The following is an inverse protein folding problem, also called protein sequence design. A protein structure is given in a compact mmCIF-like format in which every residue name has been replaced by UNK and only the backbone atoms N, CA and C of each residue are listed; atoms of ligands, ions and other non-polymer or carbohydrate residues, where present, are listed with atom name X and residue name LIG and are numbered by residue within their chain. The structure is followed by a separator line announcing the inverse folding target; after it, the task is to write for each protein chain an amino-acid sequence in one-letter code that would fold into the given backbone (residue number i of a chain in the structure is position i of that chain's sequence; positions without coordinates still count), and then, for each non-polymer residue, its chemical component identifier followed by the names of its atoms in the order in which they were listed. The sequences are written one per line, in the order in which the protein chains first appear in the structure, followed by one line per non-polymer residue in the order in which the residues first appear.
data_IF_609206556849
#
_entry.id   IF_609206556849
#
_cell.length_a   1.000
_cell.length_b   1.000
_cell.length_c   1.000
_cell.angle_alpha   90.00
_cell.angle_beta   90.00
_cell.angle_gamma   90.00
#
_symmetry.space_group_name_H-M   'P 1'
#
loop_
_entity.id
_entity.type
_entity.pdbx_description
1 polymer ?
#
# COMPACT_ATOMS: atom_id res chain seq x y z
N UNK A 1 -18.88 -9.52 -8.30
CA UNK A 1 -17.57 -9.53 -8.25
C UNK A 1 -17.37 -11.15 -8.57
N UNK A 2 -15.86 -11.40 -9.12
CA UNK A 2 -15.70 -12.63 -9.72
C UNK A 2 -15.02 -13.18 -8.68
N UNK A 3 -15.83 -14.75 -7.70
CA UNK A 3 -15.19 -15.52 -6.89
C UNK A 3 -14.45 -16.56 -7.37
N UNK A 4 -14.82 -16.29 -8.41
CA UNK A 4 -13.97 -17.83 -9.75
C UNK A 4 -12.26 -17.55 -9.96
N UNK A 5 -11.84 -16.02 -9.46
CA UNK A 5 -10.65 -15.93 -9.81
C UNK A 5 -9.44 -16.55 -8.77
N UNK A 6 -8.73 -17.20 -9.51
CA UNK A 6 -7.74 -18.37 -8.84
C UNK A 6 -6.56 -17.40 -7.80
N UNK A 7 -6.90 -18.06 -6.53
CA UNK A 7 -5.95 -16.97 -5.54
C UNK A 7 -4.99 -17.57 -5.90
N UNK A 8 -3.49 -16.90 -5.80
CA UNK A 8 -2.42 -17.26 -5.82
C UNK A 8 -1.71 -17.35 -4.35
N UNK A 9 -0.98 -18.70 -4.72
CA UNK A 9 -0.39 -19.76 -2.87
C UNK A 9 0.08 -18.44 -2.30
N UNK A 10 0.69 -17.51 -2.79
CA UNK A 10 0.73 -16.47 -1.06
C UNK A 10 -0.33 -15.52 -0.80
N UNK A 11 -1.44 -15.54 -1.44
CA UNK A 11 -2.28 -14.68 -0.51
C UNK A 11 -3.54 -16.03 0.25
N UNK A 12 -3.45 -17.31 -0.74
CA UNK A 12 -4.58 -18.43 0.15
C UNK A 12 -3.75 -18.74 1.34
N UNK A 13 -2.81 -18.19 2.14
CA UNK A 13 -2.33 -17.99 3.34
C UNK A 13 -2.76 -17.23 4.34
N UNK A 14 -3.37 -15.96 3.77
CA UNK A 14 -3.41 -14.84 4.33
C UNK A 14 -5.08 -14.95 4.83
N UNK A 15 -5.48 -14.38 6.55
CA UNK A 15 -6.47 -14.61 7.20
C UNK A 15 -7.44 -14.17 6.11
N UNK A 16 -8.74 -14.50 5.91
CA UNK A 16 -9.57 -14.07 5.12
C UNK A 16 -11.27 -13.43 6.36
N UNK A 17 -11.45 -12.44 5.63
CA UNK A 17 -13.08 -11.98 6.32
C UNK A 17 -14.18 -12.74 5.97
N UNK A 18 -15.17 -12.51 6.83
CA UNK A 18 -16.61 -13.64 6.76
C UNK A 18 -16.90 -13.64 5.35
N UNK A 19 -17.03 -12.91 4.23
CA UNK A 19 -17.16 -13.16 3.15
C UNK A 19 -16.11 -13.73 1.97
N UNK A 20 -15.13 -14.62 2.74
CA UNK A 20 -13.72 -14.79 1.97
C UNK A 20 -12.42 -14.24 1.38
N UNK A 21 -12.85 -13.03 1.48
CA UNK A 21 -11.72 -11.65 0.99
C UNK A 21 -10.62 -12.03 1.73
N UNK A 22 -9.43 -12.04 1.34
CA UNK A 22 -8.13 -12.37 1.89
C UNK A 22 -7.81 -11.04 2.46
N UNK A 23 -7.55 -10.72 3.56
CA UNK A 23 -6.68 -9.44 4.03
C UNK A 23 -5.67 -9.15 4.30
N UNK A 24 -4.75 -8.07 3.21
CA UNK A 24 -3.71 -7.90 3.18
C UNK A 24 -3.02 -7.69 4.43
N UNK A 25 -2.12 -7.49 4.07
CA UNK A 25 -0.99 -7.54 5.12
C UNK A 25 -0.69 -6.19 6.35
N UNK A 26 -1.14 -5.03 5.26
CA UNK A 26 -0.95 -3.66 5.94
C UNK A 26 -2.51 -3.06 6.43
N UNK A 27 -3.52 -3.86 6.32
CA UNK A 27 -4.94 -4.19 6.77
C UNK A 27 -4.97 -4.16 8.66
N UNK A 28 -5.15 -2.71 9.13
CA UNK A 28 -5.24 -2.86 10.56
C UNK A 28 -5.93 -4.11 11.44
N UNK A 29 -5.52 -4.38 12.15
CA UNK A 29 -6.32 -5.28 13.22
C UNK A 29 -6.69 -4.78 14.49
N UNK A 30 -8.13 -5.81 14.88
CA UNK A 30 -8.61 -5.29 16.24
C UNK A 30 -9.66 -3.79 15.82
N UNK A 31 -10.48 -4.43 17.48
CA UNK A 31 -11.62 -3.46 17.24
C UNK A 31 -11.09 -1.60 17.29
N UNK A 32 -10.25 -0.96 16.26
CA UNK A 32 -10.40 0.38 15.86
C UNK A 32 -11.33 1.25 16.25
N UNK A 33 -11.00 2.09 17.18
CA UNK A 33 -11.71 3.47 16.83
C UNK A 33 -11.05 4.36 16.29
N UNK A 34 -12.00 4.96 15.59
CA UNK A 34 -11.24 5.71 14.07
C UNK A 34 -9.64 6.67 14.86
N UNK A 35 -9.82 6.19 15.58
CA UNK A 35 -8.11 7.88 15.66
C UNK A 35 -7.21 7.15 16.07
N UNK A 36 -6.54 7.47 14.97
CA UNK A 36 -4.78 7.17 15.71
C UNK A 36 -4.38 7.98 16.33
N UNK A 37 -3.51 7.80 17.00
CA UNK A 37 -2.81 8.43 18.11
C UNK A 37 -1.10 9.28 17.60
N UNK A 38 -1.21 10.33 17.99
CA UNK A 38 0.29 10.98 17.52
C UNK A 38 1.51 11.02 19.04
N UNK A 39 2.46 10.55 18.67
CA UNK A 39 3.82 9.87 19.90
C UNK A 39 4.89 10.37 19.11
N UNK A 40 5.30 11.10 19.96
CA UNK A 40 7.14 11.71 20.03
C UNK A 40 7.74 10.06 19.90
N UNK A 41 8.51 10.24 18.85
CA UNK A 41 9.57 8.67 18.78
C UNK A 41 10.97 9.32 18.26
N UNK A 42 12.00 8.58 19.38
CA UNK A 42 13.28 9.23 19.09
C UNK A 42 14.32 9.28 18.08
N UNK A 43 13.47 8.52 16.84
CA UNK A 43 14.38 8.18 15.49
C UNK A 43 13.01 9.27 14.17
N UNK A 44 11.77 8.98 14.63
CA UNK A 44 11.17 9.63 13.74
C UNK A 44 10.81 11.44 14.23
N UNK A 45 10.65 11.44 15.73
CA UNK A 45 10.09 12.59 15.81
C UNK A 45 8.31 12.24 15.55
N UNK A 46 7.47 13.31 15.86
CA UNK A 46 6.17 13.06 15.87
C UNK A 46 5.57 12.39 15.13
N UNK A 47 5.15 11.06 15.12
CA UNK A 47 4.49 10.18 14.10
C UNK A 47 3.19 9.81 14.80
N UNK A 48 2.55 9.49 13.52
CA UNK A 48 1.08 8.56 13.85
C UNK A 48 1.56 7.31 13.64
N UNK A 49 0.82 6.82 15.10
CA UNK A 49 1.60 5.24 15.24
C UNK A 49 -0.82 4.82 15.64
N UNK A 50 -0.34 3.93 14.90
CA UNK A 50 -1.77 2.66 14.81
C UNK A 50 -1.81 1.67 16.12
N UNK A 51 -2.60 1.82 17.03
CA UNK A 51 -3.12 1.12 18.32
C UNK A 51 -3.60 -0.15 17.89
N UNK A 52 -3.82 -0.52 16.59
CA UNK A 52 -3.77 -1.86 16.24
C UNK A 52 -3.20 -3.03 16.81
N UNK A 53 -3.59 -3.90 17.61
CA UNK A 53 -2.65 -5.19 17.82
C UNK A 53 -3.22 -6.41 17.12
N UNK A 54 -2.60 -7.24 16.75
CA UNK A 54 -2.85 -8.36 16.31
C UNK A 54 -3.10 -9.45 17.22
N UNK A 55 -4.52 -9.26 17.22
CA UNK A 55 -5.77 -10.24 18.30
C UNK A 55 -6.91 -10.95 17.63
N UNK A 56 -5.85 -11.51 15.93
CA UNK A 56 -7.13 -12.02 15.60
C UNK A 56 -8.78 -11.62 14.98
N UNK A 57 -8.66 -10.52 15.35
CA UNK A 57 -9.77 -9.75 15.56
C UNK A 57 -10.41 -9.10 14.20
N UNK A 58 -11.57 -8.68 13.77
CA UNK A 58 -12.05 -8.16 13.16
C UNK A 58 -11.02 -6.70 12.29
N UNK A 59 -11.15 -7.24 10.44
CA UNK A 59 -10.21 -6.18 9.79
C UNK A 59 -11.00 -5.14 8.82
N UNK A 60 -10.78 -4.02 9.29
CA UNK A 60 -11.35 -2.86 8.36
C UNK A 60 -10.76 -2.71 7.21
N UNK A 61 -11.39 -3.77 6.60
CA UNK A 61 -11.16 -3.77 4.68
C UNK A 61 -10.97 -2.05 4.10
N UNK A 62 -10.00 -1.82 3.55
CA UNK A 62 -9.86 -0.59 2.60
C UNK A 62 -9.52 0.42 4.06
N UNK A 63 -9.26 0.56 4.55
CA UNK A 63 -8.06 1.10 5.71
C UNK A 63 -6.99 0.31 5.71
N UNK A 64 -5.76 1.65 6.14
CA UNK A 64 -4.17 1.06 5.95
C UNK A 64 -3.93 1.18 7.14
N UNK A 65 -3.38 0.33 7.71
CA UNK A 65 -2.32 0.58 9.32
C UNK A 65 -0.78 1.16 8.87
N UNK A 66 -1.02 3.08 9.82
CA UNK A 66 0.65 3.52 9.24
C UNK A 66 1.53 2.59 9.60
N UNK A 67 1.88 2.05 10.68
CA UNK A 67 2.72 1.38 11.14
C UNK A 67 3.47 0.00 10.33
N UNK A 68 2.31 -0.78 9.97
CA UNK A 68 2.15 -1.75 8.84
C UNK A 68 2.64 -1.23 7.82
N UNK A 69 1.92 -0.55 6.98
CA UNK A 69 2.73 0.13 5.90
C UNK A 69 3.95 0.43 5.56
N UNK A 70 4.16 1.42 6.77
CA UNK A 70 5.97 1.97 7.01
C UNK A 70 6.73 0.86 7.30
N UNK A 71 7.00 -0.38 8.06
CA UNK A 71 6.84 -1.34 8.01
C UNK A 71 7.48 -1.83 6.44
N UNK A 72 6.17 -2.45 6.19
CA UNK A 72 5.77 -3.21 4.82
C UNK A 72 7.37 -2.62 3.29
N UNK A 73 6.38 -1.29 3.69
CA UNK A 73 7.45 0.14 2.69
C UNK A 73 8.93 -0.33 2.42
N UNK A 74 9.64 -0.24 4.08
CA UNK A 74 11.35 -0.03 4.77
C UNK A 74 11.89 -1.29 4.34
N UNK A 75 10.95 -2.58 4.30
CA UNK A 75 11.34 -4.41 4.16
C UNK A 75 10.94 -4.85 3.08
N UNK A 76 11.07 -3.71 1.61
CA UNK A 76 10.65 -4.19 0.39
C UNK A 76 9.65 -5.41 0.24
N UNK A 77 8.68 -5.02 1.42
CA UNK A 77 7.52 -6.48 1.32
C UNK A 77 6.16 -5.89 0.44
N UNK A 78 6.14 -6.88 0.03
CA UNK A 78 4.33 -6.73 -0.92
C UNK A 78 3.44 -6.32 0.32
N UNK A 79 2.60 -5.18 -0.78
CA UNK A 79 1.50 -4.64 0.23
C UNK A 79 0.46 -6.00 0.94
N UNK A 80 0.23 -6.72 -0.08
CA UNK A 80 -1.04 -7.46 -0.30
C UNK A 80 -0.28 -9.03 0.94
N UNK A 81 0.92 -9.65 0.44
CA UNK A 81 1.04 -10.84 1.12
C UNK A 81 2.06 -10.57 1.95
N UNK A 82 2.91 -9.46 1.77
CA UNK A 82 3.97 -9.68 2.81
C UNK A 82 5.53 -10.38 2.46
N UNK A 83 5.20 -10.76 1.74
CA UNK A 83 6.37 -11.59 1.22
C UNK A 83 7.23 -10.71 0.91
N UNK A 84 8.78 -10.65 0.84
CA UNK A 84 9.75 -9.74 0.40
C UNK A 84 9.67 -9.66 -1.37
N UNK A 85 9.64 -8.61 -1.95
CA UNK A 85 9.54 -7.95 -3.80
C UNK A 85 10.71 -8.55 -4.12
N UNK A 86 11.02 -9.28 -5.51
CA UNK A 86 12.04 -9.68 -6.33
C UNK A 86 12.27 -8.50 -7.20
N UNK A 87 13.09 -7.25 -6.88
CA UNK A 87 13.27 -6.05 -8.18
C UNK A 87 13.09 -7.39 -9.23
N UNK A 88 14.24 -8.25 -9.91
CA UNK A 88 13.81 -8.84 -10.95
C UNK A 88 12.67 -9.29 -11.33
N UNK A 89 11.75 -9.73 -10.69
CA UNK A 89 10.19 -9.60 -11.51
C UNK A 89 9.27 -8.48 -11.13
N UNK A 90 9.69 -7.61 -10.53
CA UNK A 90 8.86 -6.13 -10.80
C UNK A 90 8.56 -5.95 -9.82
N UNK A 91 8.62 -4.18 -9.12
CA UNK A 91 7.80 -3.56 -8.16
C UNK A 91 6.05 -3.36 -9.07
N UNK A 92 5.38 -3.90 -8.33
CA UNK A 92 4.05 -3.51 -9.61
C UNK A 92 3.33 -2.40 -8.64
N UNK A 93 3.31 -1.13 -9.26
CA UNK A 93 2.43 -0.23 -8.63
C UNK A 93 1.12 0.16 -9.45
N UNK A 94 -0.29 0.52 -8.99
CA UNK A 94 -1.74 0.92 -10.00
C UNK A 94 -1.81 2.39 -10.06
N UNK A 95 -2.26 3.02 -10.74
CA UNK A 95 -2.67 4.09 -10.89
C UNK A 95 -4.14 4.67 -11.67
N UNK A 96 -4.78 5.38 -11.33
CA UNK A 96 -6.32 5.88 -12.08
C UNK A 96 -5.85 7.20 -12.67
N UNK A 97 -5.12 7.73 -12.02
CA UNK A 97 -4.42 9.30 -13.19
C UNK A 97 -2.92 9.28 -13.43
N UNK A 98 -2.67 9.63 -14.89
CA UNK A 98 -1.41 9.79 -15.49
C UNK A 98 -0.79 10.49 -14.27
N UNK A 99 -1.08 11.59 -13.85
CA UNK A 99 -0.40 12.72 -13.10
C UNK A 99 0.44 11.86 -11.29
N UNK A 100 -0.17 11.18 -11.01
CA UNK A 100 -0.19 10.14 -9.76
C UNK A 100 1.19 9.49 -9.97
N UNK A 101 2.16 9.50 -9.85
CA UNK A 101 3.54 9.36 -9.28
C UNK A 101 4.15 8.57 -7.99
N UNK A 102 3.70 8.81 -6.84
CA UNK A 102 3.52 8.94 -5.36
C UNK A 102 2.42 8.28 -4.85
N UNK A 103 2.93 6.87 -4.22
CA UNK A 103 2.18 5.79 -3.93
C UNK A 103 2.24 5.55 -2.17
N UNK A 104 1.19 5.88 -1.83
CA UNK A 104 0.99 5.62 -0.63
C UNK A 104 1.14 3.98 0.08
N UNK A 105 0.60 3.71 -1.22
CA UNK A 105 0.09 1.90 -0.80
C UNK A 105 1.59 0.84 -1.10
N UNK A 106 2.10 -0.10 -0.47
CA UNK A 106 3.22 -0.49 -0.79
C UNK A 106 3.06 -0.81 -2.07
N UNK A 107 4.56 -1.20 -2.81
CA UNK A 107 3.88 -1.91 -4.24
C UNK A 107 3.92 -3.99 -4.18
N UNK A 108 2.91 -4.33 -5.08
CA UNK A 108 2.82 -5.66 -4.61
C UNK A 108 3.54 -6.42 -6.09
N UNK A 109 3.30 -7.77 -5.78
CA UNK A 109 4.38 -8.69 -6.93
C UNK A 109 3.18 -8.71 -7.89
N UNK A 110 3.55 -8.85 -9.16
CA UNK A 110 2.68 -8.54 -10.41
C UNK A 110 1.46 -9.75 -10.50
N UNK A 111 1.62 -11.00 -9.43
CA UNK A 111 0.57 -12.21 -9.44
C UNK A 111 -0.61 -11.59 -8.55
N UNK A 112 -0.09 -10.62 -7.24
CA UNK A 112 -0.70 -10.33 -6.12
C UNK A 112 -1.72 -9.05 -6.63
N UNK A 113 -0.95 -8.43 -7.76
CA UNK A 113 -1.46 -7.33 -8.49
C UNK A 113 -2.89 -7.69 -9.76
N UNK A 114 -1.86 -8.53 -10.31
CA UNK A 114 -3.24 -9.12 -10.94
C UNK A 114 -4.32 -10.00 -10.44
N UNK A 115 -4.48 -10.51 -9.59
CA UNK A 115 -5.24 -11.25 -8.38
C UNK A 115 -6.18 -9.71 -8.04
N UNK A 116 -5.65 -8.79 -7.27
CA UNK A 116 -6.06 -7.86 -6.90
C UNK A 116 -6.59 -6.64 -7.31
N UNK A 117 -6.49 -6.49 -8.70
CA UNK A 117 -7.31 -5.63 -9.32
C UNK A 117 -8.78 -6.65 -9.33
N UNK A 118 -8.96 -8.08 -10.01
CA UNK A 118 -9.72 -8.32 -10.35
C UNK A 118 -10.95 -8.99 -9.01
N UNK A 119 -10.59 -8.70 -7.62
CA UNK A 119 -11.19 -8.90 -6.79
C UNK A 119 -11.66 -7.94 -6.12
N UNK A 120 -10.60 -7.03 -5.98
CA UNK A 120 -10.40 -5.59 -5.08
C UNK A 120 -11.92 -4.71 -5.70
N UNK A 121 -12.81 -4.37 -4.80
CA UNK A 121 -14.32 -3.75 -5.51
C UNK A 121 -13.67 -2.45 -6.03
N UNK A 122 -12.79 -1.68 -5.13
CA UNK A 122 -12.30 -0.45 -5.28
C UNK A 122 -11.06 -1.16 -6.92
N UNK A 123 -10.18 -1.64 -7.04
CA UNK A 123 -9.49 -1.58 -8.15
C UNK A 123 -10.45 -1.96 -9.11
N UNK A 124 -10.93 -3.00 -9.01
CA UNK A 124 -11.73 -3.56 -10.37
C UNK A 124 -12.52 -1.99 -10.92
N UNK A 125 -13.45 -1.18 -10.46
CA UNK A 125 -13.93 -0.17 -10.99
C UNK A 125 -13.61 0.78 -11.91
N UNK A 126 -12.07 0.86 -11.43
CA UNK A 126 -11.21 1.61 -12.45
C UNK A 126 -10.44 1.00 -12.94
N UNK A 127 -10.24 -0.15 -12.96
CA UNK A 127 -9.20 -1.15 -14.30
C UNK A 127 -9.50 -0.27 -15.58
N UNK A 128 -10.80 -0.45 -16.24
CA UNK A 128 -10.01 0.09 -17.26
C UNK A 128 -9.59 1.49 -17.65
N UNK A 129 -9.66 2.14 -16.61
CA UNK A 129 -8.89 3.40 -17.09
C UNK A 129 -7.93 3.64 -16.08
N UNK A 130 -7.49 2.46 -15.20
CA UNK A 130 -6.20 3.10 -14.28
C UNK A 130 -4.91 2.32 -15.56
N UNK A 131 -4.14 2.33 -14.83
CA UNK A 131 -2.70 1.99 -15.48
C UNK A 131 -1.46 1.32 -14.56
N UNK A 132 -0.90 0.04 -15.02
CA UNK A 132 -0.30 -0.65 -14.42
C UNK A 132 1.32 -0.13 -14.50
N UNK A 133 2.23 0.15 -13.37
CA UNK A 133 3.40 0.58 -13.86
C UNK A 133 4.26 -0.36 -13.07
N UNK A 134 5.13 -1.08 -13.90
CA UNK A 134 6.50 -1.85 -13.23
C UNK A 134 7.89 -1.16 -13.16
N UNK A 135 7.83 -1.26 -11.68
CA UNK A 135 9.75 -0.63 -11.75
C UNK A 135 10.25 -1.78 -11.15
N UNK A 136 11.68 -1.66 -11.38
CA UNK A 136 13.16 -2.39 -10.88
C UNK A 136 13.31 -1.67 -9.57
N UNK A 137 13.29 -0.36 -9.25
CA UNK A 137 13.51 -0.13 -8.06
C UNK A 137 11.92 1.28 -7.99
N UNK A 138 12.27 1.89 -6.58
CA UNK A 138 11.20 2.72 -6.05
C UNK A 138 12.89 3.80 -5.54
N UNK A 139 12.12 4.76 -5.33
CA UNK A 139 12.06 5.68 -4.31
C UNK A 139 11.32 6.01 -3.24
N UNK A 140 12.28 6.01 -1.72
CA UNK A 140 11.07 6.05 -0.37
C UNK A 140 11.43 7.81 -0.42
N UNK A 141 10.06 8.38 0.20
CA UNK A 141 10.00 9.16 1.32
C UNK A 141 8.85 9.45 2.01
N UNK A 142 9.28 9.95 3.09
CA UNK A 142 8.36 10.53 4.22
C UNK A 142 7.40 11.52 3.46
N UNK A 143 6.56 11.17 4.47
CA UNK A 143 5.51 11.84 3.69
C UNK A 143 4.95 12.64 5.46
N UNK A 144 5.09 14.18 5.36
CA UNK A 144 4.72 14.89 6.93
C UNK A 144 3.98 15.51 6.94
N UNK A 145 2.47 15.32 8.03
CA UNK A 145 1.93 16.18 7.71
C UNK A 145 1.95 17.83 8.82
N UNK A 146 2.33 18.70 7.85
CA UNK A 146 2.71 20.05 8.76
C UNK A 146 1.26 20.39 9.49
N UNK A 147 0.11 20.60 8.83
CA UNK A 147 -0.52 21.47 9.29
C UNK A 147 -2.19 20.71 8.80
N UNK A 148 -3.28 20.80 9.53
CA UNK A 148 -4.66 21.16 8.84
C UNK A 148 -5.53 22.07 9.10
N UNK A 149 -5.44 23.11 7.96
CA UNK A 149 -5.84 24.51 7.80
C UNK A 149 -7.43 24.11 8.25
N UNK A 150 -8.02 23.65 7.92
CA UNK A 150 -9.58 23.39 7.75
C UNK A 150 -9.91 22.18 8.57
N UNK A 151 -9.07 21.65 9.46
CA UNK A 151 -9.63 20.54 10.42
C UNK A 151 -9.69 19.12 9.92
N UNK A 152 -9.49 19.42 9.06
CA UNK A 152 -10.04 17.83 8.06
C UNK A 152 -9.25 17.98 7.05
N UNK A 153 -8.43 17.90 6.19
CA UNK A 153 -7.00 17.89 5.28
C UNK A 153 -5.62 17.79 5.75
N UNK A 154 -5.14 17.51 5.89
CA UNK A 154 -3.58 17.40 5.98
C UNK A 154 -2.80 18.36 5.01
N UNK A 155 -2.49 18.69 5.24
CA UNK A 155 -1.02 19.63 4.45
C UNK A 155 -0.11 18.76 4.75
N UNK A 156 0.77 18.36 3.41
CA UNK A 156 1.62 17.21 3.59
C UNK A 156 2.83 18.05 2.95
N UNK A 157 4.03 17.46 3.39
CA UNK A 157 5.43 17.33 2.80
C UNK A 157 6.44 16.35 2.76
N UNK A 158 7.05 16.13 1.75
CA UNK A 158 7.62 15.27 1.46
C UNK A 158 9.32 15.58 1.68
N UNK A 159 9.84 14.24 2.46
CA UNK A 159 11.20 14.23 2.88
C UNK A 159 11.54 13.02 1.98
N UNK A 160 13.23 13.23 1.77
CA UNK A 160 14.06 12.06 1.47
C UNK A 160 13.74 11.13 2.91
N UNK A 161 14.04 9.34 2.37
CA UNK A 161 13.66 8.87 3.55
C UNK A 161 15.02 8.71 4.47
N UNK A 162 14.70 8.99 5.95
CA UNK A 162 15.53 9.57 7.12
C UNK A 162 16.37 10.69 6.87
N UNK A 163 15.85 11.51 6.25
CA UNK A 163 16.54 12.92 6.27
C UNK A 163 16.45 13.43 7.74
N UNK A 164 17.65 13.70 8.00
CA UNK A 164 17.66 14.02 9.54
C UNK A 164 16.81 15.20 9.96
N UNK A 165 16.67 16.28 9.28
CA UNK A 165 15.67 17.24 9.65
C UNK A 165 13.94 17.05 9.61
N UNK A 166 13.82 15.75 8.86
CA UNK A 166 12.56 15.13 8.56
C UNK A 166 11.91 15.42 10.06
N UNK A 167 12.25 15.26 10.91
CA UNK A 167 11.65 14.45 11.94
C UNK A 167 11.42 15.37 12.90
N UNK A 168 11.48 17.11 12.89
CA UNK A 168 11.22 18.48 13.08
C UNK A 168 10.09 18.76 12.59
N UNK A 169 9.83 18.49 11.20
CA UNK A 169 8.80 19.35 10.32
C UNK A 169 7.37 19.32 10.36
N UNK A 170 7.03 17.93 10.90
CA UNK A 170 5.59 17.32 11.20
C UNK A 170 5.48 15.70 11.43
N UNK A 171 4.14 15.48 11.55
CA UNK A 171 3.49 14.21 12.18
C UNK A 171 3.64 13.30 10.93
N UNK A 172 5.02 12.09 10.92
CA UNK A 172 4.78 11.12 9.78
C UNK A 172 3.61 10.41 9.95
N UNK A 173 2.65 10.50 8.70
CA UNK A 173 1.71 9.44 8.78
C UNK A 173 2.30 8.42 7.90
N UNK A 174 2.53 8.13 6.50
CA UNK A 174 3.10 7.28 5.48
C UNK A 174 4.41 7.54 5.01
N UNK A 175 5.02 6.42 4.29
CA UNK A 175 5.98 6.13 3.39
C UNK A 175 5.69 6.38 1.93
N UNK A 176 6.04 7.35 1.53
CA UNK A 176 5.48 7.55 -0.07
C UNK A 176 6.68 6.74 -1.10
N UNK A 177 6.08 5.99 -2.02
CA UNK A 177 6.90 4.91 -3.12
C UNK A 177 6.70 5.98 -4.52
N UNK A 178 7.77 6.42 -4.86
CA UNK A 178 7.66 6.65 -6.42
C UNK A 178 8.64 5.93 -7.64
N UNK A 179 7.94 5.10 -7.82
CA UNK A 179 8.66 4.36 -8.93
C UNK A 179 10.11 4.93 -10.10
N UNK A 180 10.65 4.09 -10.29
CA UNK A 180 11.89 4.57 -11.08
C UNK A 180 12.10 4.02 -12.32
N UNK A 181 11.32 4.84 -13.28
CA UNK A 181 11.70 4.62 -15.05
C UNK A 181 10.51 3.44 -15.10
N UNK A 182 9.80 3.46 -14.58
CA UNK A 182 8.44 1.95 -14.70
C UNK A 182 8.35 2.26 -15.87
N UNK A 183 8.10 0.95 -16.59
CA UNK A 183 7.17 0.33 -17.89
C UNK A 183 5.65 0.93 -17.68
N UNK A 184 4.64 0.98 -18.54
CA UNK A 184 3.78 1.48 -18.18
C UNK A 184 2.64 0.51 -18.93
N UNK A 185 1.53 0.25 -18.59
CA UNK A 185 0.50 -0.35 -19.39
C UNK A 185 -1.00 -0.07 -18.91
N UNK A 186 -1.71 0.02 -19.52
CA UNK A 186 -3.42 0.28 -20.09
C UNK A 186 -3.42 -1.03 -18.62
N UNK A 187 -4.58 -1.09 -17.93
CA UNK A 187 -4.16 -2.43 -16.80
C UNK A 187 -5.30 -3.57 -17.74
N UNK A 188 -5.91 -3.59 -18.64
CA UNK A 188 -6.62 -4.35 -19.28
C UNK A 188 -5.71 -5.07 -20.08
N UNK A 189 -4.92 -4.42 -20.89
CA UNK A 189 -4.01 -4.55 -21.79
C UNK A 189 -2.86 -5.52 -20.82
N UNK A 190 -2.61 -4.93 -19.81
CA UNK A 190 -1.40 -5.48 -18.94
C UNK A 190 -2.04 -7.21 -18.21
N UNK A 191 -3.39 -6.84 -18.13
CA UNK A 191 -3.97 -8.23 -17.52
C UNK A 191 -4.44 -9.34 -18.59
N UNK A 192 -4.36 -9.29 -19.85
CA UNK A 192 -4.67 -10.10 -21.41
C UNK A 192 -3.20 -10.27 -21.43
N UNK A 193 -1.88 -9.97 -21.47
CA UNK A 193 -1.52 -9.55 -21.68
C UNK A 193 0.01 -10.08 -21.51
N UNK A 194 0.38 -10.00 -19.87
CA UNK A 194 1.74 -9.46 -19.51
C UNK A 194 1.36 -9.60 -17.55
N UNK A 195 0.53 -9.89 -17.36
CA UNK A 195 -0.18 -10.60 -15.58
C UNK A 195 0.55 -11.77 -15.77
N UNK A 196 1.07 -12.54 -14.74
CA UNK A 196 1.28 -13.74 -14.57
C UNK A 196 0.08 -14.60 -14.48
N UNK A 197 0.20 -15.55 -14.95
CA UNK A 197 -1.05 -16.49 -14.34
C UNK A 197 -0.60 -16.73 -13.17
N UNK A 198 -2.44 -16.84 -12.64
CA UNK A 198 -2.47 -16.63 -11.09
C UNK A 198 -2.26 -18.51 -10.68
N UNK A 199 -2.32 -19.25 -11.58
CA UNK A 199 -2.55 -20.77 -10.70
C UNK A 199 -0.34 -21.23 -10.90
#
# INVERSE_FOLDING_TARGET
MRFDVPKPRSIQRLPTTRSGYPVPVITPRGDMSETFTLAELPDTGLTVVCPCQDTGRPHKLGAMCHDLQRRTMRQHRCGVCGKHLDPRTGLVFIRSTPQTWDFIEPPLHPRCMAYSVQVCPMLARHAEQAEVLIARSMQLRERRVMAFPDGTRGVSQYFPLDAPQARYAGALDYLVATPVKPDIYPCPAWLEHHAPPLT
#
